data_IF_968664650952
#
_entry.id   IF_968664650952
#
_cell.length_a   1.000
_cell.length_b   1.000
_cell.length_c   1.000
_cell.angle_alpha   90.00
_cell.angle_beta   90.00
_cell.angle_gamma   90.00
#
_symmetry.space_group_name_H-M   'P 1'
#
loop_
_entity.id
_entity.type
_entity.pdbx_description
1 polymer ?
#
# COMPACT_ATOMS: atom_id res chain seq x y z
N UNK A 1 -35.57 5.51 -3.07
CA UNK A 1 -34.13 5.76 -3.27
C UNK A 1 -34.08 6.46 -2.31
N UNK A 2 -32.21 6.72 -1.52
CA UNK A 2 -32.53 7.62 -0.54
C UNK A 2 -31.92 8.98 -1.17
N UNK A 3 -32.33 9.97 -0.21
CA UNK A 3 -31.96 10.98 -0.54
C UNK A 3 -30.51 11.48 -0.54
N UNK A 4 -29.92 12.10 -2.03
CA UNK A 4 -28.18 12.22 -2.42
C UNK A 4 -27.96 13.37 -1.18
N UNK A 5 -26.89 13.45 -0.50
CA UNK A 5 -26.61 13.97 0.62
C UNK A 5 -26.07 15.46 0.22
N UNK A 6 -26.71 16.40 0.46
CA UNK A 6 -26.13 17.78 -0.30
C UNK A 6 -25.45 18.62 1.36
N UNK A 7 -25.10 18.23 2.14
CA UNK A 7 -24.29 18.34 3.65
C UNK A 7 -23.05 18.15 3.10
N UNK A 8 -21.95 19.16 3.03
CA UNK A 8 -20.43 18.34 2.78
C UNK A 8 -19.73 18.84 3.96
N UNK A 9 -18.25 18.19 4.14
CA UNK A 9 -17.90 18.30 5.30
C UNK A 9 -16.84 18.37 4.57
N UNK A 10 -16.06 19.77 5.27
CA UNK A 10 -14.26 20.39 4.17
C UNK A 10 -13.19 19.97 5.54
N UNK A 11 -12.81 19.15 5.56
CA UNK A 11 -11.65 19.31 6.46
C UNK A 11 -10.54 19.99 6.55
N UNK A 12 -10.07 21.11 7.10
CA UNK A 12 -9.04 21.93 6.67
C UNK A 12 -8.31 21.81 7.97
N UNK A 13 -7.19 21.52 8.36
CA UNK A 13 -5.84 21.82 9.35
C UNK A 13 -6.40 20.58 10.30
N UNK A 14 -7.50 19.23 10.11
CA UNK A 14 -7.94 18.61 10.79
C UNK A 14 -9.63 19.56 11.50
N UNK A 15 -9.65 20.80 11.54
CA UNK A 15 -11.02 21.23 11.69
C UNK A 15 -11.90 20.86 10.97
N UNK A 16 -13.35 20.52 10.86
CA UNK A 16 -14.56 20.55 10.23
C UNK A 16 -14.70 21.86 9.73
N UNK A 17 -15.33 22.17 8.35
CA UNK A 17 -15.92 23.57 8.12
C UNK A 17 -17.17 22.52 7.58
N UNK A 18 -18.63 22.52 7.87
CA UNK A 18 -19.63 22.16 7.25
C UNK A 18 -20.38 23.56 6.47
N UNK A 19 -20.70 22.92 4.96
CA UNK A 19 -20.83 23.70 4.03
C UNK A 19 -22.54 22.86 3.45
N UNK A 20 -23.65 23.44 3.88
CA UNK A 20 -24.69 23.15 3.22
C UNK A 20 -24.67 23.54 1.59
N UNK A 21 -25.15 22.65 0.76
CA UNK A 21 -24.95 22.59 -0.61
C UNK A 21 -26.95 22.75 -1.41
N UNK A 22 -26.91 23.79 -2.42
CA UNK A 22 -28.38 23.65 -2.98
C UNK A 22 -28.95 22.01 -3.16
N UNK A 23 -27.83 21.76 -4.40
CA UNK A 23 -27.72 20.42 -5.20
C UNK A 23 -26.27 19.70 -4.57
N UNK A 24 -26.61 18.50 -5.22
CA UNK A 24 -25.37 17.15 -4.45
C UNK A 24 -24.15 17.70 -5.76
N UNK A 25 -23.06 17.25 -5.28
CA UNK A 25 -21.45 17.24 -6.26
C UNK A 25 -21.66 16.30 -7.17
N UNK A 26 -22.49 15.24 -6.91
CA UNK A 26 -22.92 14.37 -8.46
C UNK A 26 -23.82 14.71 -9.30
N UNK A 27 -24.65 15.84 -9.19
CA UNK A 27 -25.18 16.39 -9.99
C UNK A 27 -24.83 17.72 -10.80
N UNK A 28 -23.48 18.31 -10.43
CA UNK A 28 -22.78 18.85 -11.03
C UNK A 28 -22.05 18.40 -12.18
N UNK A 29 -22.32 19.27 -13.08
CA UNK A 29 -22.12 18.78 -14.67
C UNK A 29 -21.07 18.16 -15.62
N UNK A 30 -20.13 17.53 -13.94
CA UNK A 30 -19.11 16.86 -14.68
C UNK A 30 -17.56 17.73 -13.79
N UNK A 31 -17.31 16.78 -14.76
CA UNK A 31 -15.53 17.33 -14.30
C UNK A 31 -15.13 17.83 -15.87
N UNK A 32 -14.55 19.17 -15.91
CA UNK A 32 -13.82 19.74 -17.17
C UNK A 32 -12.68 19.53 -17.64
N UNK A 33 -12.12 19.60 -16.73
CA UNK A 33 -10.49 18.97 -16.74
C UNK A 33 -10.08 17.97 -15.78
N UNK A 34 -9.05 17.12 -16.02
CA UNK A 34 -8.38 16.02 -15.61
C UNK A 34 -8.76 14.97 -14.71
N UNK A 35 -10.30 14.52 -15.25
CA UNK A 35 -10.84 13.68 -14.64
C UNK A 35 -10.66 12.28 -14.45
N UNK A 36 -9.46 11.99 -15.01
CA UNK A 36 -8.46 11.09 -14.58
C UNK A 36 -7.67 10.89 -14.04
N UNK A 37 -7.61 12.11 -12.80
CA UNK A 37 -6.86 12.12 -12.17
C UNK A 37 -7.41 11.16 -10.54
N UNK A 38 -8.86 11.05 -10.94
CA UNK A 38 -9.50 10.07 -10.48
C UNK A 38 -9.44 8.51 -10.91
N UNK A 39 -7.94 8.00 -10.33
CA UNK A 39 -7.91 6.40 -10.77
C UNK A 39 -8.21 5.30 -9.73
N UNK A 40 -9.04 4.53 -10.65
CA UNK A 40 -9.67 2.97 -10.48
C UNK A 40 -8.73 1.99 -11.16
N UNK A 41 -7.86 0.90 -10.09
CA UNK A 41 -7.42 -0.20 -11.07
C UNK A 41 -7.44 -1.25 -10.05
N UNK A 42 -7.78 -2.42 -10.79
CA UNK A 42 -7.05 -3.67 -10.15
C UNK A 42 -5.88 -3.87 -10.24
N UNK A 43 -5.18 -4.27 -8.83
CA UNK A 43 -4.12 -4.50 -8.99
C UNK A 43 -3.74 -6.28 -8.86
N UNK A 44 -4.66 -6.96 -9.19
CA UNK A 44 -4.64 -8.55 -9.85
C UNK A 44 -4.61 -8.39 -11.86
N UNK A 45 -5.25 -7.21 -12.05
CA UNK A 45 -4.79 -7.25 -13.62
C UNK A 45 -3.39 -7.54 -13.61
N UNK A 46 -3.01 -8.49 -15.03
CA UNK A 46 -2.04 -8.78 -15.40
C UNK A 46 -0.69 -7.70 -15.83
N UNK A 47 -1.46 -6.56 -16.37
CA UNK A 47 -0.41 -5.50 -16.56
C UNK A 47 0.54 -5.25 -15.80
N UNK A 48 0.00 -5.81 -14.47
CA UNK A 48 0.62 -4.60 -12.70
C UNK A 48 1.36 -6.11 -12.62
N UNK A 49 2.19 -6.85 -13.35
CA UNK A 49 3.22 -8.05 -13.12
C UNK A 49 5.09 -7.47 -12.68
N UNK A 50 4.89 -7.38 -11.46
CA UNK A 50 6.49 -6.77 -10.52
C UNK A 50 7.15 -8.04 -11.14
N UNK A 51 8.37 -7.74 -11.47
CA UNK A 51 9.66 -8.49 -12.00
C UNK A 51 9.85 -9.33 -10.47
N UNK A 52 9.37 -8.66 -9.39
CA UNK A 52 10.34 -9.62 -8.34
C UNK A 52 8.52 -10.98 -8.02
N UNK A 53 7.68 -11.08 -9.06
CA UNK A 53 6.70 -12.31 -8.92
C UNK A 53 8.01 -13.77 -9.38
N UNK A 54 8.77 -13.81 -10.05
CA UNK A 54 9.92 -15.18 -10.30
C UNK A 54 10.89 -15.25 -10.33
N UNK A 55 11.67 -13.53 -10.52
CA UNK A 55 13.05 -13.64 -10.19
C UNK A 55 13.60 -13.15 -8.90
N UNK A 56 14.46 -14.39 -8.58
CA UNK A 56 15.15 -13.95 -7.41
C UNK A 56 15.81 -12.30 -6.60
N UNK A 57 15.77 -11.80 -7.81
CA UNK A 57 16.58 -10.87 -7.31
C UNK A 57 15.86 -9.72 -8.20
N UNK A 58 14.20 -10.03 -8.29
CA UNK A 58 13.27 -9.26 -9.00
C UNK A 58 12.72 -7.91 -8.02
N UNK A 59 12.46 -6.74 -8.81
CA UNK A 59 11.95 -5.69 -8.02
C UNK A 59 10.48 -5.56 -8.08
N UNK A 60 9.96 -5.19 -6.54
CA UNK A 60 8.20 -4.84 -6.24
C UNK A 60 8.40 -3.58 -8.10
N UNK A 61 6.89 -3.46 -8.30
CA UNK A 61 6.49 -2.47 -9.20
C UNK A 61 6.13 -1.20 -8.51
N UNK A 62 7.01 0.02 -9.12
CA UNK A 62 6.78 1.68 -8.41
C UNK A 62 4.96 1.63 -8.98
N UNK A 63 4.30 1.95 -8.28
CA UNK A 63 3.01 2.35 -8.49
C UNK A 63 2.76 3.93 -8.51
N UNK A 64 3.15 4.42 -7.27
CA UNK A 64 3.64 5.85 -7.03
C UNK A 64 4.85 6.40 -6.98
N UNK A 65 5.18 7.30 -6.88
CA UNK A 65 6.39 8.06 -6.61
C UNK A 65 6.00 9.46 -6.22
N UNK A 66 6.78 9.26 -4.82
CA UNK A 66 6.70 10.92 -4.59
C UNK A 66 8.27 11.19 -3.86
N UNK A 67 8.44 11.94 -3.28
CA UNK A 67 9.60 12.52 -2.24
C UNK A 67 9.69 12.04 -0.80
N UNK A 68 8.51 11.70 -0.62
CA UNK A 68 8.83 11.78 1.06
C UNK A 68 7.90 9.91 1.16
N UNK A 69 7.07 9.59 0.41
CA UNK A 69 5.83 8.40 0.21
C UNK A 69 6.22 7.85 -1.65
N UNK A 70 6.94 6.43 -1.12
CA UNK A 70 6.56 5.46 -2.36
C UNK A 70 5.81 4.07 -2.40
N UNK A 71 4.66 3.77 -3.46
CA UNK A 71 4.05 2.92 -3.29
C UNK A 71 4.42 1.82 -4.17
N UNK A 72 4.55 0.52 -3.68
CA UNK A 72 5.15 -0.49 -4.42
C UNK A 72 4.10 -1.90 -4.49
N UNK A 73 3.55 -2.14 -5.81
CA UNK A 73 3.70 -3.98 -5.50
C UNK A 73 4.14 -4.97 -6.06
N UNK A 74 4.08 -5.70 -4.93
CA UNK A 74 4.85 -6.84 -4.83
C UNK A 74 3.78 -7.97 -5.03
N UNK A 75 4.54 -8.92 -6.28
CA UNK A 75 3.90 -10.15 -6.22
C UNK A 75 4.52 -11.43 -6.07
N UNK A 76 5.77 -11.74 -5.45
CA UNK A 76 6.76 -12.45 -5.01
C UNK A 76 5.72 -13.60 -5.05
N UNK A 77 5.98 -14.97 -5.83
CA UNK A 77 5.47 -16.44 -5.63
C UNK A 77 6.05 -17.09 -6.36
N UNK A 78 6.91 -17.24 -7.33
CA UNK A 78 8.05 -18.19 -7.62
C UNK A 78 9.25 -18.24 -7.22
N UNK A 79 9.92 -17.20 -6.81
CA UNK A 79 11.01 -17.34 -5.84
C UNK A 79 11.20 -16.75 -4.77
N UNK A 80 12.12 -17.12 -3.92
CA UNK A 80 12.59 -16.41 -2.71
C UNK A 80 13.98 -15.49 -2.88
N UNK A 81 13.27 -13.94 -2.35
CA UNK A 81 14.25 -13.03 -2.42
C UNK A 81 15.61 -13.25 -2.01
N UNK A 82 16.45 -13.58 -3.10
CA UNK A 82 17.52 -14.45 -2.86
C UNK A 82 18.68 -13.03 -2.20
N UNK A 83 18.47 -12.45 -1.80
CA UNK A 83 19.64 -11.47 -1.04
C UNK A 83 19.00 -10.76 0.58
N UNK A 84 19.29 -10.02 1.26
CA UNK A 84 18.72 -9.44 2.48
C UNK A 84 18.98 -8.02 1.91
N UNK A 85 17.92 -7.45 2.20
CA UNK A 85 17.37 -6.14 2.10
C UNK A 85 17.51 -5.27 2.98
N UNK A 86 18.39 -3.69 3.35
CA UNK A 86 18.42 -2.75 4.73
C UNK A 86 17.70 -1.65 3.62
N UNK A 87 16.68 -1.41 3.65
CA UNK A 87 16.24 0.13 3.19
C UNK A 87 17.24 1.44 4.37
N UNK A 88 17.88 2.01 4.44
CA UNK A 88 18.25 2.99 5.07
C UNK A 88 17.93 4.76 4.63
N UNK A 89 16.54 4.35 3.87
CA UNK A 89 16.17 6.01 3.35
C UNK A 89 14.77 5.99 3.50
N UNK A 90 13.97 4.83 4.18
CA UNK A 90 12.75 4.47 4.48
C UNK A 90 12.53 3.62 5.40
N UNK A 91 11.38 3.59 5.90
CA UNK A 91 10.55 2.94 6.72
C UNK A 91 9.72 1.82 5.72
N UNK A 92 9.26 0.92 6.08
CA UNK A 92 8.43 0.04 5.22
C UNK A 92 7.30 -0.91 5.95
N UNK A 93 6.14 0.34 5.19
CA UNK A 93 4.74 -0.59 5.83
C UNK A 93 3.97 -1.85 4.51
N UNK A 94 3.92 -2.83 5.03
CA UNK A 94 3.87 -3.60 3.93
C UNK A 94 2.02 -4.39 4.24
N UNK A 95 1.47 -4.05 3.49
CA UNK A 95 -0.17 -4.76 3.19
C UNK A 95 -0.15 -6.31 2.24
N UNK A 96 -0.41 -7.68 3.19
CA UNK A 96 -1.10 -8.75 2.10
C UNK A 96 -2.27 -8.37 2.06
N UNK A 97 -2.22 -8.45 0.63
CA UNK A 97 -3.72 -8.17 0.05
C UNK A 97 -4.40 -9.66 -0.42
N UNK A 98 -3.30 -10.60 -0.72
CA UNK A 98 -3.43 -12.22 -0.94
C UNK A 98 -2.50 -12.77 -0.46
N UNK A 99 -2.61 -14.21 -0.69
CA UNK A 99 -1.83 -14.98 0.03
C UNK A 99 -0.65 -14.79 0.96
N UNK A 100 0.09 -15.23 1.45
CA UNK A 100 1.20 -14.95 2.51
C UNK A 100 2.87 -15.42 2.18
N UNK A 101 3.52 -14.43 2.78
CA UNK A 101 4.87 -14.78 2.92
C UNK A 101 5.45 -14.71 3.96
N UNK A 102 6.76 -15.18 4.45
CA UNK A 102 7.88 -15.38 5.18
C UNK A 102 8.63 -14.33 5.36
N UNK A 103 8.82 -13.70 6.27
CA UNK A 103 9.30 -12.47 6.50
C UNK A 103 10.05 -12.33 7.29
N UNK A 104 11.58 -12.36 7.07
CA UNK A 104 13.05 -12.85 7.30
C UNK A 104 13.46 -11.60 8.07
N UNK A 105 13.59 -10.93 8.99
CA UNK A 105 14.03 -10.18 9.85
C UNK A 105 14.82 -10.40 11.01
N UNK A 106 16.07 -9.46 10.90
CA UNK A 106 17.36 -9.10 12.52
C UNK A 106 16.33 -9.59 13.78
N UNK A 107 15.50 -9.10 13.34
CA UNK A 107 14.24 -9.09 15.18
C UNK A 107 13.54 -10.10 15.03
N UNK A 108 13.80 -11.35 14.33
CA UNK A 108 12.84 -12.67 14.04
C UNK A 108 12.05 -12.69 12.62
N UNK A 109 11.43 -13.72 12.85
CA UNK A 109 10.60 -13.92 11.96
C UNK A 109 9.08 -13.69 11.87
N UNK A 110 8.42 -13.45 10.82
CA UNK A 110 6.94 -13.04 10.96
C UNK A 110 6.05 -14.40 9.91
N UNK A 111 5.33 -14.22 9.43
CA UNK A 111 4.11 -14.62 8.91
C UNK A 111 3.29 -13.83 8.12
N UNK A 112 3.35 -13.41 7.04
CA UNK A 112 2.27 -11.93 6.73
C UNK A 112 1.41 -12.42 5.98
N UNK A 113 0.11 -12.33 5.83
CA UNK A 113 -1.28 -12.88 5.23
C UNK A 113 -2.29 -11.50 5.53
N UNK A 114 -3.40 -11.94 4.90
CA UNK A 114 -4.37 -11.11 4.37
C UNK A 114 -4.60 -10.43 5.44
N UNK A 115 -4.90 -8.96 5.28
CA UNK A 115 -5.33 -8.72 6.49
C UNK A 115 -3.73 -7.89 7.80
N UNK A 116 -3.09 -8.56 7.77
CA UNK A 116 -1.54 -8.04 8.25
C UNK A 116 -1.04 -6.68 7.95
N UNK A 117 -0.72 -6.09 9.20
CA UNK A 117 0.32 -4.51 8.10
C UNK A 117 1.54 -4.88 9.17
N UNK A 118 2.51 -5.48 8.27
CA UNK A 118 4.00 -5.17 8.73
C UNK A 118 4.50 -4.06 8.90
N UNK A 119 5.20 -3.66 9.89
CA UNK A 119 6.27 -2.45 10.13
C UNK A 119 7.25 -3.05 9.92
N UNK A 120 8.37 -2.37 9.16
CA UNK A 120 10.10 -2.34 8.78
C UNK A 120 10.69 -1.00 9.16
N UNK A 121 10.75 -1.32 10.03
CA UNK A 121 12.15 0.56 10.62
C UNK A 121 12.95 0.71 9.83
N UNK A 122 13.06 1.55 9.57
CA UNK A 122 13.98 2.08 8.49
C UNK A 122 15.33 1.68 9.18
N UNK A 123 16.12 1.51 8.17
CA UNK A 123 17.82 0.43 8.26
C UNK A 123 17.44 -0.94 8.95
N UNK A 124 16.09 -2.01 9.29
CA UNK A 124 16.15 -2.87 9.57
C UNK A 124 16.53 -3.79 8.46
N UNK A 125 17.17 -5.18 8.40
CA UNK A 125 17.65 -5.54 7.52
C UNK A 125 16.18 -6.91 7.55
N UNK A 126 15.72 -7.29 6.65
CA UNK A 126 15.02 -8.26 5.98
C UNK A 126 15.03 -8.69 5.04
N UNK A 127 14.50 -9.78 4.74
CA UNK A 127 14.18 -10.45 3.33
C UNK A 127 12.27 -11.28 3.12
N UNK A 128 12.05 -11.56 2.01
CA UNK A 128 10.68 -12.12 2.00
C UNK A 128 11.03 -13.41 1.17
N UNK A 129 10.30 -14.34 1.82
CA UNK A 129 10.69 -15.82 0.80
C UNK A 129 9.14 -16.33 1.14
N UNK A 130 9.12 -17.22 0.26
CA UNK A 130 7.81 -18.30 0.28
C UNK A 130 7.88 -18.87 1.92
N UNK A 131 6.41 -19.71 2.01
CA UNK A 131 6.38 -20.76 2.73
C UNK A 131 5.39 -21.58 3.15
N UNK A 132 4.91 -22.30 3.62
CA UNK A 132 3.69 -23.35 3.91
C UNK A 132 2.53 -22.72 3.43
N UNK A 133 2.18 -21.35 3.80
CA UNK A 133 1.06 -20.69 3.57
C UNK A 133 0.27 -19.95 2.54
N UNK A 134 2.34 -19.57 1.82
CA UNK A 134 2.08 -18.89 0.09
C UNK A 134 1.25 -19.91 -0.97
N UNK A 135 0.53 -19.03 -1.25
CA UNK A 135 -0.73 -19.03 -2.71
C UNK A 135 0.55 -18.99 -3.81
N UNK A 136 0.08 -19.71 -4.94
CA UNK A 136 0.35 -19.62 -6.54
C UNK A 136 0.55 -18.07 -7.14
N UNK A 137 -0.52 -17.10 -6.35
CA UNK A 137 0.01 -15.95 -6.45
C UNK A 137 0.04 -14.85 -4.93
N UNK A 138 0.97 -14.25 -4.41
CA UNK A 138 1.27 -13.70 -3.26
C UNK A 138 1.03 -12.12 -3.64
N UNK A 139 0.15 -11.16 -3.20
CA UNK A 139 0.36 -10.17 -3.38
C UNK A 139 0.29 -9.11 -2.39
N UNK A 140 1.13 -7.88 -1.96
CA UNK A 140 1.45 -7.19 -1.08
C UNK A 140 1.44 -5.84 -1.80
N UNK A 141 0.85 -4.56 -0.97
CA UNK A 141 1.40 -3.32 -1.38
C UNK A 141 2.15 -2.64 -0.08
N UNK A 142 3.65 -2.38 -0.79
CA UNK A 142 4.43 -1.87 0.08
C UNK A 142 4.42 -0.31 0.23
N UNK A 143 4.28 0.17 1.16
CA UNK A 143 4.49 2.04 1.85
C UNK A 143 5.85 1.86 1.90
N UNK A 144 6.72 2.93 1.48
CA UNK A 144 8.40 3.23 1.29
C UNK A 144 8.10 4.96 1.74
N UNK A 145 8.26 4.81 3.20
CA UNK A 145 7.67 6.72 3.74
C UNK A 145 9.33 6.91 4.96
N UNK A 146 9.84 8.17 4.13
CA UNK A 146 11.37 8.49 4.10
C UNK A 146 11.12 9.42 5.93
N UNK A 147 10.20 9.85 5.94
CA UNK A 147 9.74 10.78 7.21
C UNK A 147 9.81 9.40 8.21
N UNK A 148 9.44 10.43 9.46
CA UNK A 148 9.26 9.57 11.07
C UNK A 148 8.33 8.78 11.45
N UNK A 149 7.76 8.03 11.79
CA UNK A 149 6.50 7.53 11.95
C UNK A 149 6.49 7.28 13.25
N UNK A 150 5.47 7.52 13.59
CA UNK A 150 4.87 7.44 15.10
C UNK A 150 3.41 6.20 15.16
N UNK A 151 3.37 5.14 15.87
CA UNK A 151 2.93 4.46 16.18
C UNK A 151 2.22 5.25 17.39
N UNK A 152 0.88 5.25 17.15
CA UNK A 152 -0.36 5.82 17.68
C UNK A 152 -1.32 5.17 18.06
N UNK A 153 -1.78 4.01 17.33
CA UNK A 153 -3.20 3.43 17.59
C UNK A 153 -3.31 2.35 18.94
N UNK A 154 -2.39 2.54 20.01
CA UNK A 154 -2.81 1.68 21.12
C UNK A 154 -3.36 2.98 22.22
N UNK A 155 -3.11 4.29 21.50
CA UNK A 155 -3.52 5.55 22.67
C UNK A 155 -5.31 5.78 22.06
N UNK A 156 -5.86 4.74 22.44
CA UNK A 156 -7.38 5.25 21.99
C UNK A 156 -8.20 5.32 23.78
#
# INVERSE_FOLDING_TARGET
MSKIPNRELITIDGKNVVVQRDTSPMENGGILENAEALRLFNIFDDKFQPSNYGLADGKPLRMYDAKTVKIDLSKRSKEDMGFWHRNADAHEIIFCVKGALRWETEMGIRIVRPGDMLFIPRGIAHRSTLCEESEEENVLVELKISEELTYVAEDK
#
